data_IF_012046432555
#
_entry.id   IF_012046432555
#
_cell.length_a   1.000
_cell.length_b   1.000
_cell.length_c   1.000
_cell.angle_alpha   90.00
_cell.angle_beta   90.00
_cell.angle_gamma   90.00
#
_symmetry.space_group_name_H-M   'P 1'
#
loop_
_entity.id
_entity.type
_entity.pdbx_description
1 polymer ?
#
# COMPACT_ATOMS: atom_id res chain seq x y z
N UNK A 1 6.42 -4.12 3.55
CA UNK A 1 6.60 -5.65 3.12
C UNK A 1 5.75 -6.31 1.94
N UNK A 2 4.55 -5.61 1.91
CA UNK A 2 3.88 -6.37 0.80
C UNK A 2 3.86 -5.75 -0.38
N UNK A 3 4.76 -4.54 -0.63
CA UNK A 3 4.93 -4.01 -2.24
C UNK A 3 6.05 -5.01 -2.63
N UNK A 4 7.38 -5.50 -2.13
CA UNK A 4 7.79 -6.02 -2.34
C UNK A 4 7.23 -7.60 -2.68
N UNK A 5 6.60 -8.73 -2.21
CA UNK A 5 5.43 -9.75 -1.79
C UNK A 5 4.63 -9.72 -3.97
N UNK A 6 4.21 -8.10 -3.97
CA UNK A 6 3.11 -7.84 -5.08
C UNK A 6 4.07 -7.92 -6.00
N UNK A 7 5.24 -7.50 -6.06
CA UNK A 7 6.07 -6.97 -7.10
C UNK A 7 6.70 -6.14 -7.68
N UNK A 8 6.48 -5.07 -6.59
CA UNK A 8 7.27 -3.55 -7.06
C UNK A 8 8.98 -3.55 -7.50
N UNK A 9 9.39 -2.93 -8.49
CA UNK A 9 10.86 -3.47 -8.97
C UNK A 9 11.38 -2.62 -8.49
N UNK A 10 11.44 -1.86 -7.18
CA UNK A 10 12.16 -1.59 -6.41
C UNK A 10 11.09 -0.81 -4.80
N UNK A 11 12.24 -1.16 -3.42
CA UNK A 11 11.23 -0.75 -2.38
C UNK A 11 12.07 -0.34 -1.38
N UNK A 12 11.96 0.97 -0.70
CA UNK A 12 12.80 1.32 0.19
C UNK A 12 12.04 1.48 1.75
N UNK A 13 13.35 1.49 2.66
CA UNK A 13 12.50 1.78 3.98
C UNK A 13 13.35 2.80 4.30
N UNK A 14 12.84 3.98 4.90
CA UNK A 14 13.82 4.55 5.56
C UNK A 14 13.27 5.28 7.08
N UNK A 15 14.48 5.99 7.71
CA UNK A 15 13.93 6.54 9.02
C UNK A 15 14.56 7.73 9.19
N UNK A 16 13.59 8.90 9.76
CA UNK A 16 13.81 10.02 10.13
C UNK A 16 13.58 10.94 8.99
N UNK A 17 13.09 10.49 7.58
CA UNK A 17 12.79 11.80 6.65
C UNK A 17 11.66 12.79 6.82
N UNK A 18 11.93 13.83 6.61
CA UNK A 18 11.44 15.08 6.92
C UNK A 18 11.45 15.49 8.27
N UNK A 19 11.30 15.17 9.54
CA UNK A 19 11.12 15.38 10.61
C UNK A 19 11.98 14.89 11.77
N UNK A 20 13.69 14.31 11.16
CA UNK A 20 14.78 13.91 11.97
C UNK A 20 14.60 12.52 12.14
N UNK A 21 15.87 12.21 12.95
CA UNK A 21 16.35 11.03 13.18
C UNK A 21 15.56 10.59 14.43
N UNK A 22 14.44 9.84 14.65
CA UNK A 22 13.89 9.15 15.88
C UNK A 22 12.35 9.62 16.14
N UNK A 23 11.60 10.13 14.39
CA UNK A 23 10.48 10.65 14.77
C UNK A 23 9.35 10.15 13.19
N UNK A 24 10.16 9.50 12.47
CA UNK A 24 9.34 9.01 11.53
C UNK A 24 9.81 7.48 10.96
N UNK A 25 8.85 6.62 10.78
CA UNK A 25 9.27 5.58 9.91
C UNK A 25 8.78 5.71 8.63
N UNK A 26 9.09 5.17 7.46
CA UNK A 26 8.08 5.43 6.27
C UNK A 26 8.96 4.55 5.20
N UNK A 27 8.40 4.03 4.56
CA UNK A 27 8.00 3.25 2.87
C UNK A 27 7.89 4.09 1.37
N UNK A 28 9.13 3.55 0.97
CA UNK A 28 8.68 3.98 -0.54
C UNK A 28 8.90 3.09 -1.65
N UNK A 29 8.33 2.85 -2.66
CA UNK A 29 7.96 1.64 -3.58
C UNK A 29 7.98 2.71 -5.25
N UNK A 30 8.44 1.39 -5.83
CA UNK A 30 8.36 2.05 -7.11
C UNK A 30 8.06 0.96 -7.85
N UNK A 31 7.18 0.92 -9.32
CA UNK A 31 7.17 -0.13 -10.26
C UNK A 31 7.39 0.51 -11.92
N UNK A 32 7.75 -0.31 -12.67
CA UNK A 32 8.31 0.09 -13.82
C UNK A 32 6.94 -0.90 -14.97
N UNK A 33 6.03 0.17 -15.53
CA UNK A 33 6.25 -0.06 -16.97
C UNK A 33 6.27 -0.70 -17.90
N UNK A 34 6.92 -1.91 -18.40
CA UNK A 34 7.64 -1.95 -19.48
C UNK A 34 6.82 -2.65 -20.56
N UNK A 35 5.69 -2.47 -20.64
CA UNK A 35 5.16 -3.15 -21.70
C UNK A 35 4.85 -4.80 -21.80
N UNK A 36 5.56 -5.06 -20.77
CA UNK A 36 5.38 -6.64 -20.50
C UNK A 36 4.11 -7.31 -19.91
N UNK A 37 3.47 -8.53 -20.24
CA UNK A 37 2.83 -8.67 -19.87
C UNK A 37 3.04 -9.27 -18.09
N UNK A 38 4.09 -9.56 -17.69
CA UNK A 38 4.74 -9.57 -16.66
C UNK A 38 4.67 -9.26 -15.72
N UNK A 39 4.66 -7.13 -16.19
CA UNK A 39 4.69 -6.03 -15.39
C UNK A 39 3.62 -6.12 -15.43
N UNK A 40 2.21 -5.96 -16.09
CA UNK A 40 0.95 -6.08 -15.90
C UNK A 40 0.02 -6.53 -15.09
N UNK A 41 0.91 -7.88 -14.80
CA UNK A 41 0.34 -8.50 -13.53
C UNK A 41 0.87 -8.12 -12.10
N UNK A 42 2.15 -7.81 -12.70
CA UNK A 42 3.05 -6.91 -11.21
C UNK A 42 1.92 -5.18 -10.68
N UNK A 43 1.55 -4.49 -12.04
CA UNK A 43 0.51 -3.42 -11.72
C UNK A 43 -0.54 -3.63 -11.17
N UNK A 44 -0.98 -4.61 -11.35
CA UNK A 44 -2.28 -4.58 -10.91
C UNK A 44 -2.38 -4.85 -9.63
N UNK A 45 -1.36 -5.95 -9.05
CA UNK A 45 -1.12 -6.27 -7.62
C UNK A 45 -0.37 -5.14 -6.27
N UNK A 46 0.27 -4.61 -6.93
CA UNK A 46 1.46 -2.94 -6.51
C UNK A 46 0.20 -1.66 -6.12
N UNK A 47 -0.18 -1.55 -7.28
CA UNK A 47 -1.13 -0.18 -7.35
C UNK A 47 -2.15 -0.32 -6.33
N UNK A 48 -2.92 -1.77 -6.55
CA UNK A 48 -4.23 -2.23 -5.34
C UNK A 48 -3.51 -2.17 -4.24
N UNK A 49 -2.84 -2.95 -3.96
CA UNK A 49 -2.08 -3.42 -2.18
C UNK A 49 -1.44 -1.87 -2.06
N UNK A 50 -0.85 -1.49 -2.22
CA UNK A 50 -0.32 -0.22 -1.51
C UNK A 50 -0.86 0.85 -1.25
N UNK A 51 -2.22 1.85 -1.95
CA UNK A 51 -3.52 1.90 -1.86
C UNK A 51 -4.26 1.98 -1.01
N UNK A 52 -4.07 0.54 -1.11
CA UNK A 52 -5.60 -0.68 -0.35
C UNK A 52 -4.61 -0.30 1.58
N UNK A 53 -3.76 -0.21 1.35
CA UNK A 53 -2.33 -0.27 2.60
C UNK A 53 -2.88 0.52 3.68
N UNK A 54 -3.18 2.02 2.79
CA UNK A 54 -3.61 3.21 3.41
C UNK A 54 -5.30 2.94 3.56
N UNK A 55 -5.86 2.64 3.04
CA UNK A 55 -7.53 2.94 3.62
C UNK A 55 -7.46 1.35 4.48
N UNK A 56 -6.90 0.29 4.53
CA UNK A 56 -7.08 -0.15 5.61
C UNK A 56 -6.40 0.23 6.87
N UNK A 57 -5.27 0.73 6.52
CA UNK A 57 -4.55 1.42 8.51
C UNK A 57 -5.65 2.56 9.00
N UNK A 58 -6.26 3.13 7.88
CA UNK A 58 -7.16 4.21 8.44
C UNK A 58 -8.73 3.92 8.85
N UNK A 59 -9.14 2.58 8.11
CA UNK A 59 -10.04 1.99 8.58
C UNK A 59 -9.98 1.04 9.97
N UNK A 60 -8.94 0.93 10.06
CA UNK A 60 -8.35 -0.31 11.52
C UNK A 60 -8.55 1.21 12.56
N UNK A 61 -8.12 2.22 12.59
CA UNK A 61 -8.29 3.72 12.84
C UNK A 61 -9.77 4.01 13.34
N UNK A 62 -10.13 3.38 12.93
CA UNK A 62 -11.99 3.58 12.95
C UNK A 62 -12.68 4.40 12.55
N UNK A 63 -12.19 5.33 11.06
CA UNK A 63 -12.40 6.29 10.36
C UNK A 63 -13.78 6.05 9.28
N UNK A 64 -14.64 6.49 9.45
CA UNK A 64 -16.21 5.78 8.54
C UNK A 64 -15.74 5.98 6.94
N UNK A 65 -15.17 6.92 6.75
CA UNK A 65 -14.96 7.46 5.66
C UNK A 65 -14.08 5.85 4.79
N UNK A 66 -12.82 5.52 5.41
CA UNK A 66 -11.91 4.57 5.38
C UNK A 66 -13.03 2.94 5.08
N UNK A 67 -13.58 2.84 6.24
CA UNK A 67 -14.25 1.59 6.54
C UNK A 67 -15.30 1.69 5.22
N UNK A 68 -15.96 2.84 4.67
CA UNK A 68 -17.15 2.49 3.50
C UNK A 68 -15.74 2.65 2.34
N UNK A 69 -15.10 3.31 1.93
CA UNK A 69 -13.95 2.85 0.90
C UNK A 69 -13.86 1.35 1.02
N UNK A 70 -13.55 0.86 2.06
CA UNK A 70 -13.03 -0.43 1.88
C UNK A 70 -13.93 -1.64 1.62
N UNK A 71 -15.22 -1.21 2.17
CA UNK A 71 -16.58 -1.82 1.20
C UNK A 71 -16.75 -1.81 -0.29
N UNK A 72 -16.53 -0.82 -0.05
CA UNK A 72 -16.75 0.06 -1.83
C UNK A 72 -16.04 -0.77 -3.07
N UNK A 73 -14.85 -0.64 -2.35
CA UNK A 73 -13.55 -1.06 -3.40
C UNK A 73 -13.36 -2.76 -2.91
N UNK A 74 -14.26 -3.77 -2.37
CA UNK A 74 -13.98 -4.88 -1.73
C UNK A 74 -12.91 -6.15 -0.79
N UNK A 75 -12.40 -4.16 0.05
CA UNK A 75 -11.17 -4.72 0.11
C UNK A 75 -11.25 -6.06 1.79
N UNK A 76 -10.68 -6.68 1.51
CA UNK A 76 -10.79 -7.80 2.85
C UNK A 76 -10.30 -7.53 4.03
N UNK A 77 -10.90 -7.01 4.97
CA UNK A 77 -10.59 -6.50 6.12
C UNK A 77 -11.12 -7.55 7.18
N UNK A 78 -10.13 -8.68 7.89
CA UNK A 78 -10.85 -9.44 8.39
C UNK A 78 -11.64 -9.15 9.57
N UNK A 79 -11.35 -8.05 10.43
CA UNK A 79 -11.77 -7.90 11.83
C UNK A 79 -12.94 -6.39 11.23
N UNK A 80 -13.23 -5.74 10.21
CA UNK A 80 -14.00 -4.83 9.59
C UNK A 80 -15.02 -5.68 9.04
N UNK A 81 -16.37 -5.57 9.66
CA UNK A 81 -17.78 -5.94 8.67
C UNK A 81 -18.23 -4.88 7.85
#
# INVERSE_FOLDING_TARGET
>A
MLNVAGGATWVSLHHGGGVGMGYSQHSGMVIVADGTDAAEKRLARVLVNDCGSGVMRHADAGYELAIKTAQEYGLNLPMIK
#
